data_IF_063524903716
#
_entry.id   IF_063524903716
#
_cell.length_a   1.000
_cell.length_b   1.000
_cell.length_c   1.000
_cell.angle_alpha   90.00
_cell.angle_beta   90.00
_cell.angle_gamma   90.00
#
_symmetry.space_group_name_H-M   'P 1'
#
loop_
_entity.id
_entity.type
_entity.pdbx_description
1 polymer ?
#
# COMPACT_ATOMS: atom_id res chain seq x y z
N UNK A 1 11.98 -1.23 -4.47
CA UNK A 1 11.36 -1.95 -5.08
C UNK A 1 10.86 -0.11 -5.82
N UNK A 2 9.92 0.57 -5.55
CA UNK A 2 9.59 1.82 -6.36
C UNK A 2 9.84 2.85 -4.74
N UNK A 3 9.52 4.50 -5.31
CA UNK A 3 9.65 5.82 -4.78
C UNK A 3 9.07 6.58 -5.49
N UNK A 4 8.45 7.81 -4.69
CA UNK A 4 7.96 8.97 -5.54
C UNK A 4 8.97 9.44 -5.57
N UNK A 5 8.96 10.05 -7.00
CA UNK A 5 10.50 10.84 -7.39
C UNK A 5 11.22 10.17 -8.00
N UNK A 6 11.09 8.93 -7.87
CA UNK A 6 12.14 7.90 -8.52
C UNK A 6 11.61 7.61 -9.71
N UNK A 7 12.98 6.94 -10.67
CA UNK A 7 12.31 6.07 -12.36
C UNK A 7 12.26 5.05 -11.93
N UNK A 8 10.90 4.80 -12.74
CA UNK A 8 10.30 3.41 -12.73
C UNK A 8 11.31 2.43 -13.58
N UNK A 9 11.18 1.37 -12.94
CA UNK A 9 12.32 0.52 -13.72
C UNK A 9 11.57 -0.21 -14.80
N UNK A 10 12.21 -0.90 -15.74
CA UNK A 10 11.37 -1.68 -17.00
C UNK A 10 10.49 -3.26 -16.26
N UNK A 11 10.64 -3.74 -14.54
CA UNK A 11 9.49 -4.16 -13.98
C UNK A 11 8.51 -3.90 -13.66
N UNK A 12 8.91 -2.31 -13.58
CA UNK A 12 7.37 -1.64 -12.71
C UNK A 12 6.18 -0.69 -13.68
N UNK A 13 7.25 -0.83 -15.35
CA UNK A 13 6.78 0.15 -16.26
C UNK A 13 5.87 -1.23 -16.80
N UNK A 14 6.11 -2.44 -17.09
CA UNK A 14 5.57 -3.28 -17.74
C UNK A 14 4.35 -4.05 -16.28
N UNK A 15 4.40 -3.55 -14.96
CA UNK A 15 3.15 -3.80 -14.47
C UNK A 15 2.03 -2.78 -14.19
N UNK A 16 2.61 -1.60 -14.11
CA UNK A 16 2.04 -0.18 -14.66
C UNK A 16 0.97 -0.37 -16.25
N UNK A 17 1.82 -0.75 -17.04
CA UNK A 17 1.19 -0.61 -18.82
C UNK A 17 0.24 -1.75 -18.60
N UNK A 18 0.45 -2.89 -18.62
CA UNK A 18 0.05 -3.87 -19.19
C UNK A 18 -0.21 -5.28 -17.94
N UNK A 19 -0.03 -4.94 -16.91
CA UNK A 19 -0.06 -6.24 -15.78
C UNK A 19 0.91 -7.14 -15.81
N UNK A 20 2.45 -6.76 -16.26
CA UNK A 20 3.01 -8.14 -16.69
C UNK A 20 4.31 -7.99 -15.97
N UNK A 21 4.01 -9.23 -14.79
CA UNK A 21 5.19 -9.28 -13.32
C UNK A 21 6.19 -9.52 -13.93
N UNK A 22 6.40 -10.48 -15.28
CA UNK A 22 7.95 -11.21 -15.27
C UNK A 22 9.32 -11.02 -15.06
N UNK A 23 9.04 -9.26 -15.82
CA UNK A 23 10.54 -8.52 -15.62
C UNK A 23 10.85 -7.97 -14.09
N UNK A 24 9.74 -7.78 -13.52
CA UNK A 24 9.80 -7.47 -11.97
C UNK A 24 10.00 -8.14 -10.80
N UNK A 25 9.68 -9.74 -11.04
CA UNK A 25 9.47 -10.73 -10.56
C UNK A 25 11.69 -10.93 -10.66
N UNK A 26 11.93 -11.03 -12.01
CA UNK A 26 13.41 -11.03 -12.13
C UNK A 26 14.46 -9.96 -10.88
N UNK A 27 13.77 -8.87 -11.69
CA UNK A 27 14.73 -7.88 -10.55
C UNK A 27 14.43 -8.29 -8.91
N UNK A 28 13.28 -8.68 -8.41
CA UNK A 28 13.18 -8.98 -7.40
C UNK A 28 14.36 -10.33 -6.82
N UNK A 29 14.16 -11.23 -8.19
CA UNK A 29 14.95 -12.03 -7.55
C UNK A 29 16.81 -11.78 -7.79
N UNK A 30 17.19 -11.06 -8.36
CA UNK A 30 18.04 -10.65 -8.24
C UNK A 30 18.74 -10.28 -7.23
N UNK A 31 17.72 -9.18 -6.29
CA UNK A 31 17.80 -8.80 -4.64
C UNK A 31 17.49 -9.39 -3.95
N UNK A 32 16.90 -10.64 -4.08
CA UNK A 32 16.68 -11.98 -2.99
C UNK A 32 18.19 -12.78 -2.98
N UNK A 33 19.01 -12.72 -4.63
CA UNK A 33 20.37 -13.24 -4.04
C UNK A 33 21.35 -12.29 -3.89
N UNK A 34 20.90 -11.23 -3.62
CA UNK A 34 22.31 -9.88 -3.27
C UNK A 34 21.43 -10.20 -1.62
N UNK A 35 20.82 -10.82 -0.80
CA UNK A 35 20.67 -10.83 0.06
C UNK A 35 19.25 -9.54 0.72
N UNK A 36 19.04 -8.54 -0.21
CA UNK A 36 18.33 -7.40 0.23
C UNK A 36 17.13 -7.53 0.11
N UNK A 37 16.21 -8.71 -0.53
CA UNK A 37 14.79 -9.53 -0.45
C UNK A 37 14.86 -10.78 0.23
N UNK A 38 14.27 -10.84 1.64
CA UNK A 38 13.98 -11.61 2.03
C UNK A 38 13.26 -13.24 1.33
N UNK A 39 11.71 -12.54 1.47
CA UNK A 39 10.39 -13.18 0.09
C UNK A 39 9.43 -12.35 -0.54
N UNK A 40 9.45 -13.21 -1.58
CA UNK A 40 8.30 -12.46 -2.56
C UNK A 40 6.97 -12.95 -1.98
N UNK A 41 5.78 -12.50 -2.34
CA UNK A 41 4.19 -13.41 -3.07
C UNK A 41 3.67 -12.42 -4.08
N UNK A 42 3.19 -12.95 -4.20
CA UNK A 42 2.99 -12.42 -5.82
C UNK A 42 0.96 -12.41 -5.85
N UNK A 43 0.06 -11.66 -5.26
CA UNK A 43 -1.22 -11.65 -5.47
C UNK A 43 -1.98 -11.90 -6.48
N UNK A 44 -3.04 -11.80 -6.66
CA UNK A 44 -4.22 -11.88 -7.60
C UNK A 44 -4.66 -10.97 -7.83
N UNK A 45 -5.85 -11.18 -8.57
CA UNK A 45 -6.10 -9.51 -9.37
C UNK A 45 -7.58 -9.17 -8.09
N UNK A 46 -7.50 -7.79 -7.49
CA UNK A 46 -8.75 -7.17 -7.32
C UNK A 46 -9.55 -6.17 -7.69
N UNK A 47 -10.73 -6.69 -7.70
CA UNK A 47 -11.59 -5.56 -8.67
C UNK A 47 -12.70 -6.64 -9.44
N UNK A 48 -14.00 -6.46 -9.21
CA UNK A 48 -14.78 -7.52 -10.55
C UNK A 48 -15.17 -7.07 -11.70
N UNK A 49 -14.75 -5.48 -11.99
CA UNK A 49 -15.18 -5.48 -13.39
C UNK A 49 -14.40 -6.31 -14.36
N UNK A 50 -13.26 -7.05 -13.94
CA UNK A 50 -12.69 -8.16 -14.86
C UNK A 50 -12.68 -9.67 -14.11
N UNK A 51 -13.54 -9.79 -13.30
CA UNK A 51 -13.50 -10.72 -12.84
C UNK A 51 -13.15 -10.85 -11.68
N UNK A 52 -12.06 -10.61 -10.76
CA UNK A 52 -11.34 -10.22 -9.69
C UNK A 52 -12.49 -10.08 -8.11
N UNK A 53 -11.77 -10.66 -7.46
CA UNK A 53 -12.46 -10.47 -5.75
C UNK A 53 -12.24 -9.30 -5.36
N UNK A 54 -13.55 -9.35 -4.75
CA UNK A 54 -13.69 -7.65 -3.17
C UNK A 54 -12.51 -7.91 -2.44
N UNK A 55 -11.89 -8.84 -2.22
CA UNK A 55 -11.20 -9.09 -1.05
C UNK A 55 -10.02 -10.29 -1.53
N UNK A 56 -8.69 -10.36 -0.82
CA UNK A 56 -7.80 -11.16 -1.65
C UNK A 56 -6.83 -11.23 -0.52
N UNK A 57 -6.78 -12.47 0.41
CA UNK A 57 -5.89 -12.93 1.17
C UNK A 57 -4.93 -13.54 0.06
N UNK A 58 -3.52 -13.13 0.43
CA UNK A 58 -2.67 -13.72 -0.74
C UNK A 58 -1.81 -14.72 0.27
N UNK A 59 -0.95 -15.56 0.15
CA UNK A 59 0.08 -16.40 0.88
C UNK A 59 0.72 -15.34 1.89
N UNK A 60 1.20 -16.53 2.76
CA UNK A 60 2.25 -16.19 3.53
C UNK A 60 3.47 -15.43 3.14
N UNK A 61 3.74 -14.24 3.42
CA UNK A 61 5.43 -13.25 3.93
C UNK A 61 5.95 -13.42 4.84
N UNK A 62 7.23 -14.29 4.54
CA UNK A 62 8.36 -14.38 5.48
C UNK A 62 8.64 -12.94 5.85
N UNK A 63 9.53 -12.68 7.33
CA UNK A 63 10.29 -11.50 7.22
C UNK A 63 10.75 -11.80 8.30
N UNK A 64 12.35 -10.78 8.71
CA UNK A 64 12.89 -11.09 9.40
C UNK A 64 13.92 -9.57 10.13
N UNK A 65 14.25 -9.67 11.45
CA UNK A 65 15.14 -8.59 11.80
C UNK A 65 15.85 -7.29 10.91
N UNK A 66 16.50 -8.43 9.70
CA UNK A 66 17.06 -7.56 8.77
C UNK A 66 16.38 -7.07 7.79
N UNK A 67 15.08 -7.74 7.76
CA UNK A 67 13.97 -7.41 6.35
C UNK A 67 12.92 -6.99 7.03
N UNK A 68 12.80 -6.18 7.87
CA UNK A 68 11.59 -5.94 8.47
C UNK A 68 10.53 -4.69 7.55
N UNK A 69 10.41 -4.50 6.46
CA UNK A 69 9.70 -3.73 5.36
C UNK A 69 8.97 -4.44 4.44
N UNK A 70 8.03 -4.26 3.66
CA UNK A 70 7.20 -4.54 2.72
C UNK A 70 7.29 -3.64 1.65
N UNK A 71 7.27 -3.62 0.62
CA UNK A 71 6.91 -3.14 -0.69
C UNK A 71 5.95 -3.76 -1.52
N UNK A 72 5.17 -3.30 -2.22
CA UNK A 72 4.53 -3.73 -3.53
C UNK A 72 3.73 -3.06 -4.30
N UNK A 73 3.00 -2.71 -5.33
CA UNK A 73 2.69 -2.85 -6.58
C UNK A 73 1.50 -3.31 -7.14
N UNK A 74 0.44 -3.15 -7.72
CA UNK A 74 -0.51 -3.63 -8.81
C UNK A 74 -0.90 -2.57 -9.61
N UNK A 75 -1.16 -3.09 -11.39
CA UNK A 75 -2.00 -2.33 -12.06
C UNK A 75 -3.05 -1.57 -11.83
N UNK A 76 -3.71 -0.75 -12.05
CA UNK A 76 -4.92 -0.13 -11.92
C UNK A 76 -5.34 -0.21 -13.05
N UNK A 77 -5.80 -1.35 -13.70
CA UNK A 77 -6.15 -1.64 -15.21
C UNK A 77 -7.71 -1.20 -15.33
N UNK A 78 -8.47 -0.29 -16.85
CA UNK A 78 -7.29 -0.18 -17.61
C UNK A 78 -6.62 1.44 -17.22
N UNK A 79 -5.62 1.35 -17.65
CA UNK A 79 -4.93 2.89 -17.10
C UNK A 79 -3.48 2.96 -18.36
N UNK A 80 -3.25 4.00 -18.86
CA UNK A 80 -1.27 4.74 -19.03
C UNK A 80 -1.02 3.42 -19.02
N UNK A 81 -0.28 4.15 -17.56
CA UNK A 81 0.67 3.60 -16.85
C UNK A 81 0.76 3.33 -15.21
N UNK A 82 -0.74 3.38 -14.78
CA UNK A 82 -0.75 3.46 -13.31
C UNK A 82 -1.02 2.46 -12.62
N UNK A 83 -0.49 2.63 -11.07
CA UNK A 83 -0.59 1.89 -10.38
C UNK A 83 -0.98 1.82 -9.45
N UNK A 84 -1.04 0.78 -7.86
CA UNK A 84 -1.26 1.48 -6.59
C UNK A 84 -1.07 0.47 -5.81
N UNK A 85 -0.55 0.69 -4.84
CA UNK A 85 0.75 0.04 -3.50
C UNK A 85 1.54 0.67 -2.42
N UNK A 86 2.40 0.20 -1.80
CA UNK A 86 2.62 0.27 -0.64
C UNK A 86 4.18 0.71 -1.06
N UNK A 87 5.24 1.30 -0.33
CA UNK A 87 6.55 1.32 -0.14
C UNK A 87 7.32 1.33 0.88
N UNK A 88 8.67 0.83 1.33
CA UNK A 88 8.77 0.80 2.85
C UNK A 88 8.23 0.66 3.66
N UNK A 89 6.94 0.00 3.60
CA UNK A 89 6.08 -0.13 5.31
C UNK A 89 6.70 -1.03 6.03
N UNK A 90 7.44 -0.19 7.25
CA UNK A 90 7.29 -1.13 8.26
C UNK A 90 6.37 -2.15 9.26
N UNK A 91 6.77 -3.19 8.99
CA UNK A 91 6.34 -4.43 10.20
C UNK A 91 6.96 -4.54 10.94
N UNK A 92 7.87 -3.46 11.65
CA UNK A 92 8.90 -3.99 12.97
C UNK A 92 8.69 -2.14 13.50
N UNK A 93 8.22 -1.73 14.43
CA UNK A 93 8.96 -0.80 15.63
C UNK A 93 10.55 -0.96 15.59
N UNK A 94 11.35 0.14 15.15
CA UNK A 94 12.39 0.23 14.79
C UNK A 94 12.90 0.30 16.00
N UNK A 95 12.17 1.31 16.96
CA UNK A 95 12.97 1.77 18.38
C UNK A 95 12.72 0.66 19.52
N UNK A 96 12.12 -0.23 19.30
CA UNK A 96 11.67 -1.65 20.49
C UNK A 96 11.65 -2.73 19.73
N UNK A 97 12.24 -3.03 18.90
CA UNK A 97 12.60 -4.02 17.93
C UNK A 97 11.06 -5.38 17.97
N UNK A 98 10.09 -4.83 17.74
CA UNK A 98 9.29 -5.26 17.80
C UNK A 98 7.99 -5.55 16.71
N UNK A 99 7.57 -6.70 16.37
CA UNK A 99 6.58 -6.54 15.23
C UNK A 99 5.26 -6.22 15.86
N UNK A 100 4.77 -5.63 14.77
CA UNK A 100 3.70 -5.20 14.77
C UNK A 100 2.62 -6.33 14.57
N UNK A 101 1.47 -6.65 15.37
CA UNK A 101 0.81 -7.26 15.12
C UNK A 101 -0.22 -7.35 14.22
N UNK A 102 -0.38 -6.02 13.77
CA UNK A 102 -1.10 -5.42 12.42
C UNK A 102 -0.53 -4.34 11.95
N UNK A 103 -0.79 -4.33 10.36
CA UNK A 103 -0.16 -2.83 9.80
C UNK A 103 -1.48 -2.85 8.78
N UNK A 104 -1.72 -1.64 8.96
CA UNK A 104 -3.07 -1.43 7.68
C UNK A 104 -2.79 0.06 7.21
N UNK A 105 -2.67 -0.20 5.64
CA UNK A 105 -2.29 0.85 4.89
C UNK A 105 -3.26 1.31 3.70
N UNK A 106 -3.83 2.45 4.09
CA UNK A 106 -4.30 2.95 2.64
C UNK A 106 -3.61 3.00 1.33
N UNK A 107 -3.87 2.14 0.24
CA UNK A 107 -3.02 2.93 -0.80
C UNK A 107 -3.56 3.83 -1.57
N UNK A 108 -2.94 4.66 -2.54
CA UNK A 108 -3.45 5.44 -3.84
C UNK A 108 -2.80 5.01 -4.91
N UNK A 109 -3.42 5.96 -5.82
CA UNK A 109 -3.06 5.63 -7.40
C UNK A 109 -2.05 6.67 -7.39
N UNK A 110 -0.78 6.09 -8.69
CA UNK A 110 0.36 6.80 -8.79
C UNK A 110 0.51 6.40 -10.09
N UNK A 111 1.20 7.33 -10.93
CA UNK A 111 1.60 7.22 -12.08
C UNK A 111 3.13 6.90 -12.09
N UNK A 112 3.63 6.06 -13.63
CA UNK A 112 4.99 5.41 -13.44
C UNK A 112 5.92 6.27 -14.32
N UNK A 113 5.09 7.26 -14.87
CA UNK A 113 6.26 8.39 -15.26
C UNK A 113 6.42 8.01 -17.09
N UNK A 114 5.94 6.65 -17.35
CA UNK A 114 6.30 5.99 -19.04
C UNK A 114 5.21 5.79 -19.89
N UNK A 115 4.20 6.51 -19.41
CA UNK A 115 3.02 6.61 -20.76
C UNK A 115 1.87 7.48 -20.44
N UNK A 116 1.68 8.45 -21.62
CA UNK A 116 0.99 9.70 -21.28
C UNK A 116 -0.31 9.06 -21.51
N UNK A 117 -1.41 9.33 -20.31
CA UNK A 117 -3.07 9.41 -20.64
C UNK A 117 -3.56 9.90 -19.30
N UNK A 118 -4.48 10.38 -19.78
CA UNK A 118 -5.65 10.97 -18.63
C UNK A 118 -6.79 10.50 -18.51
N UNK A 119 -7.21 9.28 -18.66
CA UNK A 119 -8.38 8.28 -18.68
C UNK A 119 -7.58 6.47 -18.70
N UNK A 120 -8.77 5.84 -18.68
CA UNK A 120 -8.69 4.36 -18.14
C UNK A 120 -8.57 3.87 -19.63
N UNK A 121 -7.45 3.96 -20.79
CA UNK A 121 -7.07 3.33 -21.60
C UNK A 121 -6.00 2.52 -21.76
N UNK A 122 -5.45 1.64 -22.75
CA UNK A 122 -4.32 0.94 -22.33
C UNK A 122 -3.43 1.09 -23.96
N UNK A 123 -3.77 2.00 -24.58
CA UNK A 123 -2.77 2.50 -25.50
C UNK A 123 -2.77 3.91 -26.16
N UNK A 124 -1.46 4.47 -25.29
CA UNK A 124 -1.33 5.89 -24.94
C UNK A 124 0.16 5.81 -25.81
N UNK A 125 0.45 7.45 -26.08
CA UNK A 125 1.83 7.58 -26.27
C UNK A 125 3.15 7.21 -25.29
N UNK A 126 4.08 6.43 -25.35
CA UNK A 126 5.01 6.34 -24.18
C UNK A 126 6.03 7.88 -23.81
N UNK A 127 5.95 8.01 -22.51
CA UNK A 127 7.06 9.09 -21.75
C UNK A 127 8.08 8.90 -22.03
N UNK A 128 8.89 9.65 -22.00
CA UNK A 128 10.60 9.55 -21.38
C UNK A 128 11.04 10.46 -20.46
N UNK A 129 11.81 10.32 -19.77
CA UNK A 129 12.28 10.57 -18.70
C UNK A 129 11.64 11.47 -17.57
N UNK A 130 10.41 10.81 -17.14
CA UNK A 130 9.49 11.48 -16.47
C UNK A 130 9.55 10.06 -14.92
N UNK A 131 9.16 10.25 -14.23
CA UNK A 131 9.30 10.05 -12.51
C UNK A 131 7.87 9.94 -11.98
N UNK A 132 7.77 8.38 -10.79
CA UNK A 132 6.80 8.05 -10.61
C UNK A 132 6.48 9.22 -9.89
N UNK A 133 5.08 9.45 -9.77
CA UNK A 133 3.98 10.68 -8.86
C UNK A 133 3.01 10.27 -8.61
N UNK A 134 2.89 10.86 -7.38
CA UNK A 134 1.39 10.59 -6.80
C UNK A 134 0.32 11.57 -7.29
N UNK A 135 -0.71 11.23 -7.94
CA UNK A 135 -2.35 11.67 -8.16
C UNK A 135 -2.23 13.02 -7.15
N UNK A 136 -2.29 14.52 -7.61
CA UNK A 136 -2.71 15.45 -6.48
C UNK A 136 -3.94 15.84 -6.96
N UNK A 137 -4.90 16.13 -5.73
CA UNK A 137 -5.90 17.25 -5.32
C UNK A 137 -5.47 18.61 -6.29
N UNK A 138 -6.21 19.08 -7.24
CA UNK A 138 -5.39 20.71 -8.09
C UNK A 138 -5.03 20.02 -9.29
N UNK A 139 -4.71 18.96 -9.93
CA UNK A 139 -3.96 19.27 -11.38
C UNK A 139 -5.47 18.68 -11.99
N UNK A 140 -5.08 19.58 -12.95
CA UNK A 140 -6.02 19.03 -14.24
C UNK A 140 -5.81 18.15 -15.13
N UNK A 141 -4.55 18.13 -15.38
CA UNK A 141 -4.11 16.08 -15.98
C UNK A 141 -4.68 15.23 -15.38
N UNK A 142 -5.12 15.16 -14.27
CA UNK A 142 -5.25 13.99 -13.54
C UNK A 142 -7.14 13.73 -12.95
N UNK A 143 -7.77 14.27 -13.65
CA UNK A 143 -9.27 14.26 -12.70
C UNK A 143 -9.87 13.09 -12.37
N UNK A 144 -9.21 11.87 -13.15
CA UNK A 144 -9.76 10.34 -12.76
C UNK A 144 -9.93 10.09 -11.27
N UNK A 145 -8.78 10.42 -10.57
CA UNK A 145 -8.85 9.79 -8.94
C UNK A 145 -8.92 10.96 -8.13
N UNK A 146 -9.21 12.23 -8.66
CA UNK A 146 -9.67 13.37 -8.03
C UNK A 146 -11.45 13.95 -7.34
N UNK A 147 -11.39 13.30 -6.31
CA UNK A 147 -13.07 13.51 -5.90
C UNK A 147 -13.42 14.54 -5.50
N UNK A 148 -14.61 15.07 -5.45
CA UNK A 148 -14.94 16.67 -5.19
C UNK A 148 -16.19 16.66 -3.81
N UNK A 149 -16.18 17.12 -3.39
CA UNK A 149 -16.74 17.56 -2.24
C UNK A 149 -17.19 18.96 -1.58
N UNK A 150 -17.90 19.36 -2.64
CA UNK A 150 -18.16 20.67 -2.40
C UNK A 150 -17.62 21.35 -3.17
N UNK A 151 -16.53 22.36 -2.37
CA UNK A 151 -15.39 23.16 -3.13
C UNK A 151 -14.07 21.98 -2.95
N UNK A 152 -14.12 21.37 -2.33
CA UNK A 152 -13.01 20.59 -1.88
C UNK A 152 -12.33 19.83 -2.74
N UNK A 153 -11.46 19.39 -3.49
CA UNK A 153 -10.64 18.54 -4.18
C UNK A 153 -9.99 17.87 -3.21
N UNK A 154 -10.14 16.31 -3.08
CA UNK A 154 -9.34 15.21 -2.69
C UNK A 154 -9.16 14.23 -3.74
N UNK A 155 -8.15 13.39 -3.24
CA UNK A 155 -8.17 11.66 -4.22
C UNK A 155 -8.21 10.90 -2.60
N UNK A 156 -8.93 9.89 -2.89
CA UNK A 156 -9.53 8.98 -2.53
C UNK A 156 -8.51 7.59 -2.45
N UNK A 157 -8.46 6.80 -1.38
CA UNK A 157 -7.67 5.86 -1.46
C UNK A 157 -8.23 4.50 -2.48
N UNK A 158 -7.53 4.11 -2.98
CA UNK A 158 -8.21 2.67 -4.31
C UNK A 158 -8.42 1.49 -3.39
N UNK A 159 -7.34 1.20 -2.53
CA UNK A 159 -7.54 -0.12 -2.07
C UNK A 159 -6.76 0.16 -0.83
N UNK A 160 -7.04 -1.06 -0.10
CA UNK A 160 -6.57 -1.39 1.72
C UNK A 160 -5.84 -2.28 1.49
N UNK A 161 -4.38 -2.32 2.12
CA UNK A 161 -3.52 -3.40 2.42
C UNK A 161 -3.27 -3.71 4.14
N UNK A 162 -3.62 -5.04 4.30
CA UNK A 162 -3.78 -5.32 5.63
C UNK A 162 -2.10 -6.20 5.96
N UNK A 163 -1.66 -5.89 6.84
CA UNK A 163 -0.76 -7.33 7.22
C UNK A 163 -1.17 -7.71 8.47
N UNK A 164 -1.33 -9.17 8.98
CA UNK A 164 -1.24 -9.26 9.84
C UNK A 164 -0.39 -10.67 10.67
N UNK A 165 0.36 -10.30 11.37
CA UNK A 165 1.45 -11.56 12.35
C UNK A 165 0.75 -12.68 12.50
N UNK A 166 0.89 -13.83 11.77
CA UNK A 166 0.40 -15.12 12.26
C UNK A 166 1.47 -15.51 13.36
N UNK A 167 0.79 -16.64 14.07
CA UNK A 167 1.46 -16.80 14.93
C UNK A 167 2.10 -18.19 14.81
N UNK A 168 2.37 -18.76 14.20
CA UNK A 168 2.51 -19.86 13.28
C UNK A 168 2.79 -20.02 11.80
N UNK A 169 4.12 -19.82 10.93
CA UNK A 169 4.21 -20.65 8.88
C UNK A 169 4.65 -21.56 9.62
N UNK A 170 4.10 -22.70 8.50
CA UNK A 170 5.42 -23.31 8.38
C UNK A 170 6.42 -23.03 7.14
N UNK A 171 5.98 -22.22 6.30
CA UNK A 171 6.38 -21.87 5.52
C UNK A 171 7.84 -20.71 5.79
N UNK A 172 8.10 -20.43 6.93
CA UNK A 172 8.71 -19.59 7.39
C UNK A 172 9.64 -19.89 8.62
N UNK A 173 9.63 -21.18 8.67
CA UNK A 173 9.99 -21.79 9.80
C UNK A 173 11.44 -21.99 10.00
N UNK A 174 12.58 -21.54 10.70
CA UNK A 174 13.88 -20.94 10.81
C UNK A 174 14.29 -22.09 11.85
N UNK A 175 15.19 -22.94 12.15
CA UNK A 175 15.87 -23.41 12.84
C UNK A 175 17.37 -22.53 13.51
N UNK A 176 16.87 -21.18 12.97
CA UNK A 176 18.36 -20.51 13.10
C UNK A 176 17.97 -19.33 14.57
N UNK A 177 19.23 -18.77 14.99
CA UNK A 177 19.32 -17.36 16.10
C UNK A 177 18.16 -16.36 16.05
N UNK A 178 18.21 -15.81 14.71
CA UNK A 178 17.08 -15.33 14.26
C UNK A 178 15.72 -15.64 13.54
N UNK A 179 14.62 -15.67 14.35
CA UNK A 179 13.86 -16.06 13.92
C UNK A 179 12.54 -15.27 13.20
N UNK A 180 12.55 -15.99 12.06
CA UNK A 180 12.05 -15.43 11.16
C UNK A 180 10.26 -15.65 11.27
N UNK A 181 9.60 -14.69 10.75
CA UNK A 181 8.21 -14.13 11.45
C UNK A 181 7.91 -14.07 10.08
N UNK A 182 6.03 -14.22 10.33
CA UNK A 182 5.26 -14.43 9.07
C UNK A 182 4.10 -13.40 9.19
N UNK A 183 3.76 -12.98 8.02
CA UNK A 183 2.83 -11.56 7.83
C UNK A 183 1.53 -12.77 6.79
N UNK A 184 0.05 -12.44 7.13
CA UNK A 184 -0.80 -12.93 6.25
C UNK A 184 -1.13 -11.63 5.07
N UNK A 185 -1.19 -11.07 3.85
CA UNK A 185 -1.16 -10.09 3.52
C UNK A 185 -2.75 -10.48 3.11
N UNK A 186 -3.86 -9.11 3.38
CA UNK A 186 -5.21 -9.00 2.83
C UNK A 186 -5.12 -7.82 1.99
N UNK A 187 -5.47 -7.58 0.28
CA UNK A 187 -5.36 -6.68 -0.27
C UNK A 187 -7.17 -6.53 0.04
N UNK A 188 -7.61 -5.22 0.04
CA UNK A 188 -9.05 -4.82 -0.62
C UNK A 188 -9.38 -3.81 -1.20
N UNK A 189 -10.51 -4.18 -2.27
CA UNK A 189 -11.24 -2.65 -3.03
C UNK A 189 -11.08 -1.58 -2.08
N UNK A 190 -11.27 -0.77 -2.25
CA UNK A 190 -11.51 0.56 -1.64
C UNK A 190 -13.28 0.47 -2.58
N UNK A 191 -13.98 -0.33 -1.72
CA UNK A 191 -15.89 -0.49 -2.00
C UNK A 191 -16.02 0.63 -0.98
N UNK A 192 -17.22 1.79 -1.02
CA UNK A 192 -17.24 2.49 0.13
C UNK A 192 -16.63 2.43 1.69
N UNK A 193 -15.20 2.89 1.39
CA UNK A 193 -14.59 3.00 2.60
C UNK A 193 -15.54 4.01 3.01
N UNK A 194 -16.40 4.15 4.16
CA UNK A 194 -17.40 4.95 5.19
C UNK A 194 -16.45 5.10 6.02
N UNK A 195 -15.66 6.74 5.82
CA UNK A 195 -15.09 7.63 6.63
C UNK A 195 -14.95 6.94 7.95
N UNK A 196 -14.09 6.21 8.50
CA UNK A 196 -13.73 6.38 10.32
C UNK A 196 -12.84 6.73 10.63
N UNK A 197 -13.50 8.20 10.80
CA UNK A 197 -12.45 9.28 11.85
C UNK A 197 -12.58 9.10 13.03
N UNK A 198 -11.44 9.22 13.59
CA UNK A 198 -11.19 8.70 15.26
C UNK A 198 -11.82 9.82 15.98
N UNK A 199 -12.54 9.29 16.86
CA UNK A 199 -12.84 10.44 17.99
C UNK A 199 -12.56 9.78 19.22
N UNK A 200 -12.19 10.33 20.18
CA UNK A 200 -12.09 9.99 21.93
C UNK A 200 -13.33 10.56 22.69
N UNK A 201 -14.02 9.46 23.11
CA UNK A 201 -15.37 9.62 24.23
C UNK A 201 -14.30 10.20 25.49
N UNK A 202 -14.54 10.92 26.08
CA UNK A 202 -14.86 11.12 27.83
C UNK A 202 -15.75 10.34 28.29
N UNK A 203 -15.43 8.65 28.47
CA UNK A 203 -16.39 8.16 29.41
C UNK A 203 -16.49 8.80 31.21
N UNK A 204 -17.58 8.45 31.19
CA UNK A 204 -17.68 9.23 32.85
C UNK A 204 -16.62 8.45 34.21
N UNK A 205 -15.82 8.04 33.48
CA UNK A 205 -14.53 7.20 34.59
C UNK A 205 -13.59 7.73 33.80
N UNK A 206 -11.93 8.39 34.11
CA UNK A 206 -11.11 8.13 34.29
C UNK A 206 -10.03 7.17 33.21
N UNK A 207 -10.78 6.61 32.23
CA UNK A 207 -10.45 5.46 31.14
C UNK A 207 -10.61 5.85 30.29
N UNK A 208 -9.63 6.18 29.13
CA UNK A 208 -9.62 6.56 27.81
C UNK A 208 -10.25 5.20 27.40
N UNK A 209 -11.77 5.47 26.06
CA UNK A 209 -12.05 4.54 25.83
C UNK A 209 -11.95 5.41 24.35
N UNK A 210 -11.83 4.35 23.60
CA UNK A 210 -11.66 4.36 21.77
C UNK A 210 -12.84 4.12 21.48
N UNK A 211 -13.80 5.06 20.76
CA UNK A 211 -15.25 5.48 20.21
C UNK A 211 -15.06 5.60 18.90
N UNK A 212 -15.35 4.75 17.98
CA UNK A 212 -15.31 4.95 16.57
C UNK A 212 -16.39 5.45 16.38
N UNK A 213 -16.51 6.83 15.73
CA UNK A 213 -17.61 6.99 15.31
C UNK A 213 -17.49 8.17 13.83
N UNK A 214 -17.74 7.43 12.73
CA UNK A 214 -17.95 7.83 11.19
C UNK A 214 -18.57 8.99 11.27
N UNK A 215 -18.26 10.32 11.04
CA UNK A 215 -18.66 11.45 10.35
C UNK A 215 -17.73 12.10 9.90
N UNK A 216 -17.34 12.51 8.91
CA UNK A 216 -16.54 13.90 8.16
C UNK A 216 -15.37 13.79 8.41
N UNK A 217 -14.33 13.18 7.74
CA UNK A 217 -13.81 13.49 6.41
C UNK A 217 -13.15 14.49 5.82
N UNK A 218 -11.79 14.97 6.56
CA UNK A 218 -10.23 15.54 6.03
C UNK A 218 -9.28 14.83 6.38
N UNK A 219 -8.38 13.49 5.73
CA UNK A 219 -7.71 12.77 5.72
C UNK A 219 -6.47 13.45 4.61
N UNK A 220 -5.46 14.79 5.12
CA UNK A 220 -4.29 14.80 4.31
C UNK A 220 -3.21 13.91 4.60
N UNK A 221 -2.68 13.54 3.54
CA UNK A 221 -1.88 12.46 3.13
C UNK A 221 -0.29 12.84 4.17
N UNK A 222 -0.72 12.13 5.10
CA UNK A 222 0.42 12.54 6.18
C UNK A 222 0.49 10.36 6.86
N UNK A 223 2.33 10.17 6.76
CA UNK A 223 2.53 9.02 7.66
C UNK A 223 1.34 8.46 8.81
N UNK A 224 1.30 7.45 8.67
CA UNK A 224 0.26 6.43 9.80
C UNK A 224 0.72 6.80 10.85
N UNK A 225 2.25 7.54 11.19
CA UNK A 225 2.50 7.63 12.74
C UNK A 225 1.45 8.89 12.80
N UNK A 226 1.57 9.69 11.90
CA UNK A 226 0.98 11.20 12.46
C UNK A 226 -0.58 11.08 12.13
N UNK A 227 -1.38 10.08 11.81
CA UNK A 227 -2.48 9.74 12.08
C UNK A 227 -3.02 9.63 13.46
N UNK A 228 -2.23 9.13 14.16
CA UNK A 228 -3.01 8.56 15.64
C UNK A 228 -1.23 8.35 16.33
N UNK A 229 -0.78 9.58 16.71
CA UNK A 229 0.27 9.46 17.70
C UNK A 229 0.19 8.89 19.09
N UNK A 230 0.50 8.12 19.88
CA UNK A 230 0.73 7.27 20.65
C UNK A 230 -0.06 7.76 21.54
N UNK A 231 -0.35 6.88 22.62
CA UNK A 231 -0.96 6.98 24.14
C UNK A 231 -0.21 7.48 24.83
N UNK A 232 -1.37 8.32 25.74
CA UNK A 232 -1.51 8.74 27.13
C UNK A 232 -0.12 9.37 28.09
N UNK A 233 0.57 10.13 27.03
CA UNK A 233 1.58 11.17 27.91
C UNK A 233 0.85 12.18 29.10
N UNK A 234 1.18 11.93 30.30
CA UNK A 234 0.53 12.79 31.44
C UNK A 234 -0.54 12.60 32.21
N UNK A 235 -0.59 11.15 33.29
CA UNK A 235 -1.65 11.27 34.05
C UNK A 235 -1.10 9.92 34.75
#
# INVERSE_FOLDING_TARGET
MWENGGTATRGIENVAEIGSIGTLRNEVQEQQNMGNVLDDVVGSMIGTAFGGARSISNEDLCVDASHPYVSGLGMLAPSPDWFSGAYNVPLRDETTMTWYRRVKVNVYAWDAGTEDGDNYQFNNPATTGGVISAFMAGDTEDAVFVSRNGDTLRVLPVAELLFELEESSEKCATNTEDPTDTFLITARRSGNLRRRDCEWARGRRRRCRMEIKNEDGEGSGRPVSEQCPVACAGL
#
